data_IF_618706271707
#
_entry.id   IF_618706271707
#
_cell.length_a   1.000
_cell.length_b   1.000
_cell.length_c   1.000
_cell.angle_alpha   90.00
_cell.angle_beta   90.00
_cell.angle_gamma   90.00
#
_symmetry.space_group_name_H-M   'P 1'
#
loop_
_entity.id
_entity.type
_entity.pdbx_description
1 polymer ?
#
# COMPACT_ATOMS: atom_id res chain seq x y z
N UNK A 1 -15.60 -67.42 -4.59
CA UNK A 1 -13.99 -67.03 -4.03
C UNK A 1 -14.70 -66.46 -3.07
N UNK A 2 -14.39 -67.27 -1.53
CA UNK A 2 -14.51 -66.41 -0.07
C UNK A 2 -13.08 -65.84 -0.01
N UNK A 3 -13.02 -64.52 0.55
CA UNK A 3 -12.16 -63.25 0.70
C UNK A 3 -12.55 -64.22 2.24
N UNK A 4 -11.14 -63.71 2.65
CA UNK A 4 -11.10 -64.47 4.13
C UNK A 4 -11.33 -63.03 5.08
N UNK A 5 -11.92 -63.25 6.25
CA UNK A 5 -11.88 -62.28 6.88
C UNK A 5 -11.12 -61.23 7.65
N UNK A 6 -9.33 -61.96 7.35
CA UNK A 6 -8.38 -61.30 7.42
C UNK A 6 -8.24 -60.27 6.12
N UNK A 7 -8.73 -60.72 5.51
CA UNK A 7 -7.91 -60.08 4.03
C UNK A 7 -9.22 -58.88 3.27
N UNK A 8 -10.43 -58.63 4.38
CA UNK A 8 -11.46 -57.81 4.11
C UNK A 8 -11.39 -56.78 5.51
N UNK A 9 -10.53 -57.01 6.50
CA UNK A 9 -9.66 -56.08 7.91
C UNK A 9 -9.13 -55.30 7.34
N UNK A 10 -8.07 -55.86 6.53
CA UNK A 10 -6.83 -55.28 5.63
C UNK A 10 -7.40 -54.39 4.92
N UNK A 11 -8.22 -54.30 3.88
CA UNK A 11 -8.36 -53.85 2.53
C UNK A 11 -9.13 -52.26 3.35
N UNK A 12 -9.87 -52.34 4.58
CA UNK A 12 -10.66 -51.26 5.73
C UNK A 12 -9.58 -50.30 5.91
N UNK A 13 -8.78 -50.61 6.72
CA UNK A 13 -7.53 -50.38 7.35
C UNK A 13 -6.32 -49.46 5.95
N UNK A 14 -6.34 -50.10 5.04
CA UNK A 14 -5.49 -49.12 4.03
C UNK A 14 -6.73 -48.56 3.28
N UNK A 15 -7.81 -48.34 3.17
CA UNK A 15 -8.86 -46.99 2.84
C UNK A 15 -8.70 -46.18 3.53
N UNK A 16 -8.97 -46.02 5.29
CA UNK A 16 -9.13 -45.08 6.08
C UNK A 16 -7.60 -44.69 6.08
N UNK A 17 -6.63 -45.06 5.97
CA UNK A 17 -5.50 -44.48 5.90
C UNK A 17 -4.88 -43.16 4.82
N UNK A 18 -5.40 -43.22 3.81
CA UNK A 18 -5.54 -42.34 2.80
C UNK A 18 -6.18 -40.91 2.63
N UNK A 19 -7.09 -40.70 3.99
CA UNK A 19 -8.21 -39.73 3.91
C UNK A 19 -7.19 -38.87 4.78
N UNK A 20 -6.61 -38.65 5.40
CA UNK A 20 -5.91 -38.06 6.67
C UNK A 20 -5.15 -36.50 6.02
N UNK A 21 -4.54 -36.57 4.73
CA UNK A 21 -3.39 -35.73 4.31
C UNK A 21 -4.43 -34.67 3.76
N UNK A 22 -5.57 -34.16 3.24
CA UNK A 22 -5.73 -32.87 2.64
C UNK A 22 -6.12 -31.76 3.52
N UNK A 23 -5.28 -31.49 4.25
CA UNK A 23 -5.80 -30.09 5.16
C UNK A 23 -4.81 -29.16 5.61
N UNK A 24 -3.56 -29.30 4.63
CA UNK A 24 -2.52 -27.84 4.89
C UNK A 24 -3.67 -26.57 4.47
N UNK A 25 -4.46 -26.17 5.23
CA UNK A 25 -4.70 -24.53 5.04
C UNK A 25 -4.69 -23.80 6.19
N UNK A 26 -3.11 -23.10 5.61
CA UNK A 26 -3.00 -22.08 6.26
C UNK A 26 -3.95 -20.89 6.91
N UNK A 27 -4.71 -20.73 7.96
CA UNK A 27 -5.18 -19.67 8.37
C UNK A 27 -4.62 -18.12 8.36
N UNK A 28 -4.96 -17.57 7.32
CA UNK A 28 -4.25 -16.01 7.31
C UNK A 28 -4.61 -15.72 8.88
N UNK A 29 -3.87 -14.68 9.12
CA UNK A 29 -3.91 -13.78 10.62
C UNK A 29 -5.02 -13.10 10.69
N UNK A 30 -6.14 -12.92 11.44
CA UNK A 30 -7.57 -12.50 11.74
C UNK A 30 -7.71 -11.32 11.07
N UNK A 31 -8.21 -11.17 10.38
CA UNK A 31 -8.58 -9.65 9.45
C UNK A 31 -8.80 -8.67 10.51
N UNK A 32 -8.40 -7.41 11.16
CA UNK A 32 -9.08 -7.02 12.35
C UNK A 32 -10.23 -6.23 11.97
N UNK A 33 -11.40 -6.43 12.88
CA UNK A 33 -12.82 -5.95 12.50
C UNK A 33 -12.64 -4.37 12.20
N UNK A 34 -13.57 -4.07 11.18
CA UNK A 34 -13.43 -2.34 10.36
C UNK A 34 -14.27 -1.27 11.69
N UNK A 35 -13.28 -0.80 12.10
CA UNK A 35 -14.22 0.32 13.20
C UNK A 35 -14.27 1.45 12.66
N UNK A 36 -15.68 1.71 12.26
CA UNK A 36 -16.38 3.23 11.84
C UNK A 36 -15.65 4.37 12.30
N UNK A 37 -14.70 5.09 12.01
CA UNK A 37 -14.12 6.28 12.25
C UNK A 37 -12.68 6.23 12.28
N UNK A 38 -11.90 4.64 12.46
CA UNK A 38 -10.90 4.85 12.50
C UNK A 38 -9.55 4.55 11.70
N UNK A 39 -9.93 4.70 10.32
CA UNK A 39 -9.60 4.75 9.37
C UNK A 39 -9.42 5.97 7.91
N UNK A 40 -8.11 6.06 7.65
CA UNK A 40 -8.31 7.13 5.73
C UNK A 40 -7.82 6.04 5.31
N UNK A 41 -8.73 6.72 3.93
CA UNK A 41 -8.04 5.82 2.59
C UNK A 41 -7.01 6.58 2.56
N UNK A 42 -5.94 5.87 1.29
CA UNK A 42 -4.86 6.53 0.65
C UNK A 42 -5.33 7.24 -0.17
N UNK A 43 -4.12 8.17 -0.79
CA UNK A 43 -4.49 9.01 -1.64
C UNK A 43 -4.04 8.33 -2.78
N UNK A 44 -4.46 8.63 -4.36
CA UNK A 44 -4.82 7.43 -5.51
C UNK A 44 -4.53 8.27 -6.62
N UNK A 45 -3.96 7.85 -7.63
CA UNK A 45 -3.77 8.50 -8.85
C UNK A 45 -2.81 10.06 -8.84
N UNK A 46 -1.40 9.46 -8.01
CA UNK A 46 -0.40 10.66 -8.05
C UNK A 46 -0.25 10.58 -9.33
N UNK A 47 -0.03 11.96 -9.93
CA UNK A 47 0.39 12.11 -10.86
C UNK A 47 1.39 13.83 -11.17
N UNK A 48 1.98 13.68 -11.70
CA UNK A 48 2.77 15.30 -11.99
C UNK A 48 2.61 15.81 -13.30
N UNK A 49 2.92 17.41 -13.67
CA UNK A 49 3.18 17.86 -14.37
C UNK A 49 4.40 18.51 -14.15
N UNK A 50 5.24 18.63 -15.67
CA UNK A 50 6.50 19.44 -15.56
C UNK A 50 6.14 20.54 -16.26
N UNK A 51 6.72 21.71 -15.81
CA UNK A 51 6.94 23.01 -16.45
C UNK A 51 8.37 23.66 -16.23
N UNK A 52 9.14 22.99 -17.00
CA UNK A 52 10.62 23.66 -16.50
C UNK A 52 11.71 23.44 -15.78
N UNK A 53 10.99 24.35 -14.59
CA UNK A 53 11.95 24.31 -13.21
C UNK A 53 10.81 24.00 -11.91
N UNK A 54 9.39 23.87 -11.97
CA UNK A 54 8.63 23.74 -12.02
C UNK A 54 7.65 22.51 -12.01
N UNK A 55 7.29 21.99 -10.70
CA UNK A 55 6.41 20.02 -10.95
C UNK A 55 4.92 20.84 -10.29
N UNK A 56 4.47 20.71 -10.62
CA UNK A 56 2.98 20.25 -10.21
C UNK A 56 2.64 19.03 -9.75
N UNK A 57 2.35 18.58 -8.82
CA UNK A 57 1.55 17.41 -8.09
C UNK A 57 0.45 17.38 -8.22
N UNK A 58 -1.10 16.80 -8.38
CA UNK A 58 -2.27 16.21 -8.49
C UNK A 58 -2.43 14.86 -8.08
N UNK A 59 -3.44 14.97 -6.85
CA UNK A 59 -3.81 13.46 -6.86
C UNK A 59 -5.35 13.43 -6.89
N UNK A 60 -6.03 12.16 -6.06
CA UNK A 60 -7.17 12.17 -5.78
C UNK A 60 -7.48 11.00 -4.23
N UNK A 61 -8.58 11.49 -3.94
CA UNK A 61 -8.84 11.11 -2.52
C UNK A 61 -10.30 10.57 -2.63
N UNK A 62 -10.61 9.74 -1.94
CA UNK A 62 -12.31 9.01 -1.89
C UNK A 62 -12.41 8.64 -0.50
N UNK A 63 -13.86 9.38 0.28
CA UNK A 63 -13.86 8.70 1.63
C UNK A 63 -15.11 7.80 1.34
N UNK A 64 -15.04 6.87 1.28
CA UNK A 64 -16.18 5.59 1.55
C UNK A 64 -16.42 5.05 3.03
N UNK A 65 -17.64 5.70 3.24
CA UNK A 65 -18.45 5.27 4.79
C UNK A 65 -18.74 3.99 5.19
N UNK A 66 -19.05 3.10 4.15
CA UNK A 66 -19.04 1.59 4.39
C UNK A 66 -17.78 0.86 4.51
N UNK A 67 -16.09 1.24 3.86
CA UNK A 67 -15.19 0.75 5.03
C UNK A 67 -14.71 1.61 5.63
N UNK A 68 -15.27 2.55 6.41
CA UNK A 68 -15.08 3.33 7.58
C UNK A 68 -14.05 4.41 7.37
N UNK A 69 -13.86 4.99 6.52
CA UNK A 69 -13.38 6.01 5.94
C UNK A 69 -13.26 7.21 6.83
N UNK A 70 -12.53 7.87 7.01
CA UNK A 70 -12.70 9.19 7.62
C UNK A 70 -12.59 10.41 6.72
N UNK A 71 -13.24 11.59 6.42
CA UNK A 71 -12.50 12.35 6.27
C UNK A 71 -11.09 12.85 6.24
N UNK A 72 -10.43 13.11 5.52
CA UNK A 72 -8.56 13.85 6.16
C UNK A 72 -8.71 15.43 6.47
N UNK A 73 -8.06 15.80 7.30
CA UNK A 73 -7.78 16.94 7.58
C UNK A 73 -7.04 18.16 6.26
N UNK A 74 -5.69 16.79 5.51
CA UNK A 74 -5.19 17.14 5.05
C UNK A 74 -4.28 16.32 3.94
N UNK A 75 -3.12 16.69 3.48
CA UNK A 75 -2.20 15.60 2.57
C UNK A 75 -0.66 15.91 2.95
N UNK A 76 -0.17 15.28 3.72
CA UNK A 76 1.37 15.32 3.70
C UNK A 76 2.05 15.01 2.64
N UNK A 77 2.89 15.78 1.56
CA UNK A 77 3.78 15.61 0.64
C UNK A 77 5.03 15.26 1.67
N UNK A 78 5.70 13.47 0.62
CA UNK A 78 6.61 13.16 0.59
C UNK A 78 7.75 12.96 -0.18
N UNK A 79 9.10 13.76 -0.18
CA UNK A 79 10.29 13.39 -1.09
C UNK A 79 11.30 13.15 -0.44
N UNK A 80 11.87 12.08 -2.12
CA UNK A 80 13.16 11.79 -1.57
C UNK A 80 13.90 12.04 -3.11
N UNK A 81 14.90 12.66 -2.91
CA UNK A 81 16.06 13.48 -4.03
C UNK A 81 17.17 12.49 -4.19
N UNK A 82 17.36 11.78 -4.91
CA UNK A 82 18.79 11.16 -5.31
C UNK A 82 19.63 11.54 -6.67
N UNK A 83 20.92 12.03 -6.72
CA UNK A 83 21.28 11.89 -8.03
C UNK A 83 21.50 11.02 -9.02
N UNK A 84 21.70 11.01 -9.89
CA UNK A 84 21.97 9.69 -11.36
C UNK A 84 22.96 8.96 -11.12
N UNK A 85 23.95 9.39 -10.52
CA UNK A 85 25.19 8.94 -9.79
C UNK A 85 25.28 7.87 -8.75
N UNK A 86 24.16 7.72 -8.08
CA UNK A 86 23.75 7.32 -6.79
C UNK A 86 23.71 6.00 -7.06
N UNK A 87 24.40 5.20 -5.64
CA UNK A 87 24.81 3.75 -5.62
C UNK A 87 23.59 2.79 -5.74
N UNK A 88 23.87 1.80 -5.94
CA UNK A 88 22.50 0.38 -6.53
C UNK A 88 22.72 -0.42 -4.82
N UNK A 89 21.67 0.17 -4.28
CA UNK A 89 21.50 -0.27 -2.73
C UNK A 89 21.51 1.03 -1.64
N UNK A 90 21.71 1.71 -1.98
CA UNK A 90 21.53 3.37 -1.35
C UNK A 90 20.65 3.58 -0.71
N UNK A 91 19.93 3.59 1.20
CA UNK A 91 18.81 3.34 1.22
C UNK A 91 18.01 5.00 1.17
N UNK A 92 16.99 5.72 0.04
CA UNK A 92 16.67 6.79 0.40
C UNK A 92 16.03 7.20 0.89
N UNK A 93 16.12 8.17 1.73
CA UNK A 93 14.32 8.83 2.73
C UNK A 93 13.82 9.56 2.65
N UNK A 94 12.56 9.06 2.26
CA UNK A 94 11.77 10.61 2.10
C UNK A 94 11.54 11.52 3.13
N UNK A 95 11.35 12.75 2.90
CA UNK A 95 11.17 13.63 3.92
C UNK A 95 10.04 14.23 3.66
N UNK A 96 9.13 14.68 4.79
CA UNK A 96 8.20 15.73 4.28
C UNK A 96 8.27 17.20 3.88
N UNK A 97 7.84 17.67 3.17
CA UNK A 97 8.13 18.72 1.95
C UNK A 97 7.18 19.74 2.21
N UNK A 98 6.09 19.12 2.39
CA UNK A 98 4.56 20.36 2.09
C UNK A 98 3.42 19.24 2.88
N UNK A 99 2.34 20.31 3.57
CA UNK A 99 1.10 19.94 3.87
C UNK A 99 0.20 20.66 2.88
N UNK A 100 -0.95 20.03 2.39
CA UNK A 100 -1.52 20.44 1.36
C UNK A 100 -3.19 19.93 2.56
N UNK A 101 -3.65 21.67 2.89
CA UNK A 101 -5.40 21.11 3.41
C UNK A 101 -6.40 20.96 2.42
N UNK A 102 -7.47 19.96 2.84
CA UNK A 102 -8.63 19.92 2.41
C UNK A 102 -9.41 21.42 2.03
N UNK A 103 -10.01 21.46 0.75
CA UNK A 103 -10.28 20.66 -0.49
C UNK A 103 -9.26 20.34 -1.71
N UNK A 104 -8.03 21.17 -1.48
CA UNK A 104 -6.86 20.79 -2.57
C UNK A 104 -6.07 19.66 -2.53
N UNK A 105 -6.17 19.43 -3.68
CA UNK A 105 -5.63 17.95 -4.28
C UNK A 105 -4.53 18.11 -5.03
N UNK A 106 -3.33 19.56 -5.21
CA UNK A 106 -2.41 20.14 -5.71
C UNK A 106 -1.39 20.52 -4.71
N UNK A 107 0.08 20.07 -5.39
CA UNK A 107 1.14 20.70 -4.50
C UNK A 107 2.43 21.13 -5.98
N UNK A 108 2.70 22.58 -5.44
CA UNK A 108 3.57 22.90 -6.78
C UNK A 108 4.93 23.17 -5.87
N UNK A 109 5.95 22.59 -6.41
CA UNK A 109 7.53 23.27 -5.56
C UNK A 109 8.61 23.45 -7.40
N UNK A 110 9.80 24.12 -6.88
CA UNK A 110 10.84 24.13 -7.66
C UNK A 110 11.31 22.58 -8.03
N UNK A 111 11.96 22.61 -9.03
CA UNK A 111 12.86 21.34 -9.18
C UNK A 111 14.62 21.76 -9.77
N UNK A 112 15.20 20.88 -9.53
CA UNK A 112 16.59 20.89 -10.21
C UNK A 112 16.94 20.26 -11.19
N UNK A 113 18.06 20.17 -12.70
CA UNK A 113 18.22 19.24 -12.90
C UNK A 113 19.45 18.33 -12.63
N UNK A 114 19.54 17.16 -12.78
CA UNK A 114 20.72 16.62 -12.25
C UNK A 114 20.21 15.60 -11.25
N UNK A 115 18.62 15.38 -11.01
CA UNK A 115 18.11 14.22 -10.12
C UNK A 115 17.07 13.93 -10.48
N UNK A 116 17.00 12.56 -9.80
CA UNK A 116 15.53 11.45 -9.65
C UNK A 116 14.89 11.54 -8.37
N UNK A 117 13.72 12.55 -8.72
CA UNK A 117 12.50 12.68 -7.50
C UNK A 117 11.59 11.39 -7.60
N UNK A 118 11.33 11.13 -5.98
CA UNK A 118 10.07 9.94 -5.74
C UNK A 118 9.35 10.76 -4.98
N UNK A 119 8.28 11.02 -5.03
CA UNK A 119 7.05 11.32 -4.31
C UNK A 119 5.85 10.54 -4.19
N UNK A 120 5.26 10.88 -2.52
CA UNK A 120 4.36 10.10 -2.38
C UNK A 120 3.66 11.43 -1.42
N UNK A 121 2.30 10.77 -1.36
CA UNK A 121 1.43 11.71 -0.49
C UNK A 121 0.87 10.30 0.37
N UNK A 122 0.38 11.13 1.72
CA UNK A 122 -0.21 10.23 3.16
C UNK A 122 -1.00 11.59 3.18
N UNK A 123 -2.65 10.89 3.47
CA UNK A 123 -3.62 11.63 3.97
C UNK A 123 -3.49 11.39 5.70
N UNK A 124 -3.72 12.46 5.94
CA UNK A 124 -3.68 13.03 7.33
C UNK A 124 -4.66 13.79 8.28
N UNK A 125 -5.63 12.87 9.32
CA UNK A 125 -6.60 13.41 9.78
C UNK A 125 -6.40 14.11 11.37
N UNK A 126 -7.63 13.92 12.33
CA UNK A 126 -7.64 14.36 13.29
C UNK A 126 -6.93 13.13 14.30
N UNK A 127 -6.74 13.44 15.33
CA UNK A 127 -5.95 13.01 16.20
C UNK A 127 -4.75 12.04 16.05
N UNK A 128 -4.11 12.67 15.03
CA UNK A 128 -2.92 12.00 14.25
C UNK A 128 -2.93 10.65 13.61
N UNK A 129 -4.47 10.33 12.81
CA UNK A 129 -4.65 9.47 12.39
C UNK A 129 -4.03 9.64 10.99
N UNK A 130 -3.21 8.83 10.07
CA UNK A 130 -2.77 8.57 9.11
C UNK A 130 -3.06 7.59 8.13
N UNK A 131 -3.40 7.38 6.45
CA UNK A 131 -3.76 6.55 5.49
C UNK A 131 -2.49 6.03 5.38
N UNK A 132 -2.28 4.31 4.71
CA UNK A 132 -1.26 4.23 3.87
C UNK A 132 -0.55 5.47 2.92
N UNK A 133 0.47 5.60 2.52
CA UNK A 133 0.84 6.02 1.34
C UNK A 133 0.45 5.90 -0.07
N UNK A 134 0.46 6.60 -0.86
CA UNK A 134 0.29 6.65 -2.57
C UNK A 134 1.01 5.80 -2.91
N UNK A 135 0.96 5.37 -4.08
CA UNK A 135 1.60 4.46 -4.75
C UNK A 135 2.46 5.91 -5.33
N UNK A 136 4.23 5.19 -5.21
CA UNK A 136 5.19 6.41 -5.41
C UNK A 136 5.49 6.75 -6.70
N UNK A 137 5.47 7.86 -7.26
CA UNK A 137 5.89 8.71 -8.93
C UNK A 137 7.17 9.01 -9.02
N UNK A 138 7.86 8.83 -10.38
CA UNK A 138 9.56 9.17 -10.12
C UNK A 138 9.50 9.99 -11.24
N UNK A 139 10.13 10.74 -11.26
CA UNK A 139 10.45 11.88 -12.13
C UNK A 139 11.91 11.74 -12.18
N UNK A 140 12.63 11.49 -13.82
CA UNK A 140 13.88 11.69 -13.84
C UNK A 140 13.88 12.94 -14.32
N UNK A 141 14.86 14.17 -13.85
CA UNK A 141 14.98 15.56 -14.45
C UNK A 141 16.28 15.54 -14.79
N UNK A 142 17.09 15.60 -16.01
CA UNK A 142 18.33 15.74 -16.78
C UNK A 142 18.62 16.92 -16.81
#
# INVERSE_FOLDING_TARGET
>A
MRFGKNTFILFLIVMTGLLGFAGCGKKGPPVLPLVKGEKIAAPFDLKYVNAGEKIELTWNHRVDEKEAFVKPVGFDVYLAKQTFESCQGCPFKFEKIGFVSMPFMRFAMGIERGYKYYFRIQATGKNKMVSEFSESVLLEYK
#
